data_IF_858295729830
#
_entry.id   IF_858295729830
#
_cell.length_a   1.000
_cell.length_b   1.000
_cell.length_c   1.000
_cell.angle_alpha   90.00
_cell.angle_beta   90.00
_cell.angle_gamma   90.00
#
_symmetry.space_group_name_H-M   'P 1'
#
loop_
_entity.id
_entity.type
_entity.pdbx_description
1 polymer ?
#
# COMPACT_ATOMS: atom_id res chain seq x y z
N UNK A 1 13.20 13.68 -6.73
CA UNK A 1 12.30 15.04 -7.48
C UNK A 1 12.32 14.78 -8.82
N UNK A 2 11.39 14.38 -9.57
CA UNK A 2 11.25 14.64 -11.55
C UNK A 2 11.51 16.34 -11.63
N UNK A 3 11.04 17.13 -11.54
CA UNK A 3 11.18 18.32 -11.74
C UNK A 3 12.07 18.81 -11.91
N UNK A 4 13.58 18.37 -11.23
CA UNK A 4 14.99 18.47 -11.43
C UNK A 4 15.96 17.70 -12.16
N UNK A 5 15.13 16.65 -12.89
CA UNK A 5 15.76 15.76 -14.19
C UNK A 5 15.94 15.80 -15.01
N UNK A 6 16.59 15.92 -16.19
CA UNK A 6 16.94 15.91 -17.75
C UNK A 6 15.53 14.67 -17.84
N UNK A 7 14.31 15.24 -18.79
CA UNK A 7 13.20 14.12 -18.80
C UNK A 7 13.50 13.43 -19.64
N UNK A 8 14.49 13.95 -20.67
CA UNK A 8 14.61 13.26 -22.25
C UNK A 8 15.54 11.83 -22.22
N UNK A 9 16.27 12.52 -20.94
CA UNK A 9 17.28 11.20 -20.49
C UNK A 9 16.89 9.86 -20.07
N UNK A 10 15.71 10.52 -19.14
CA UNK A 10 15.29 9.60 -18.59
C UNK A 10 14.17 8.19 -19.91
N UNK A 11 13.47 9.38 -20.58
CA UNK A 11 12.69 8.76 -21.31
C UNK A 11 13.47 7.73 -22.33
N UNK A 12 14.72 8.05 -22.90
CA UNK A 12 15.23 7.21 -23.55
C UNK A 12 15.87 5.92 -23.40
N UNK A 13 16.48 6.49 -21.63
CA UNK A 13 16.91 5.33 -20.91
C UNK A 13 15.74 4.20 -20.63
N UNK A 14 14.67 4.58 -20.71
CA UNK A 14 13.59 3.40 -20.45
C UNK A 14 12.29 2.83 -21.49
N UNK A 15 13.58 3.06 -23.16
CA UNK A 15 12.87 3.07 -24.03
C UNK A 15 12.25 1.01 -24.07
N UNK A 16 11.45 1.10 -24.52
CA UNK A 16 10.62 -0.18 -24.35
C UNK A 16 9.87 -0.59 -23.15
N UNK A 17 10.25 0.66 -22.17
CA UNK A 17 9.97 -0.19 -20.71
C UNK A 17 8.56 0.55 -19.91
N UNK A 18 9.06 0.64 -18.26
CA UNK A 18 7.85 1.22 -17.99
C UNK A 18 8.46 2.81 -17.24
N UNK A 19 7.64 3.77 -17.09
CA UNK A 19 8.05 5.19 -16.46
C UNK A 19 7.17 4.95 -15.39
N UNK A 20 6.80 4.50 -13.83
CA UNK A 20 6.12 5.33 -12.98
C UNK A 20 6.16 6.59 -12.14
N UNK A 21 5.36 7.69 -12.35
CA UNK A 21 5.62 8.59 -11.22
C UNK A 21 4.49 9.05 -10.08
N UNK A 22 5.30 8.11 -9.33
CA UNK A 22 4.48 8.78 -7.88
C UNK A 22 4.49 10.18 -7.36
N UNK A 23 3.41 10.33 -6.69
CA UNK A 23 2.55 11.96 -6.56
C UNK A 23 3.20 12.69 -7.66
N UNK A 24 2.61 12.39 -8.27
CA UNK A 24 2.36 13.15 -9.86
C UNK A 24 1.75 14.60 -10.03
N UNK A 25 0.95 14.54 -8.62
CA UNK A 25 0.09 16.31 -8.31
C UNK A 25 1.33 16.93 -8.20
N UNK A 26 2.52 16.87 -8.13
CA UNK A 26 3.97 17.39 -7.71
C UNK A 26 4.92 18.02 -8.98
N UNK A 27 4.48 17.26 -10.17
CA UNK A 27 5.10 17.49 -11.23
C UNK A 27 4.58 19.23 -11.60
N UNK A 28 5.55 20.05 -12.21
CA UNK A 28 5.45 21.20 -12.44
C UNK A 28 4.67 21.41 -13.74
N UNK A 29 3.99 22.57 -14.11
CA UNK A 29 3.73 22.95 -15.73
C UNK A 29 5.04 22.11 -16.66
N UNK A 30 6.36 22.95 -16.04
CA UNK A 30 7.54 23.12 -17.31
C UNK A 30 7.66 21.47 -17.32
N UNK A 31 7.82 20.65 -16.04
CA UNK A 31 7.77 19.30 -16.49
C UNK A 31 6.90 18.65 -17.09
N UNK A 32 5.97 18.60 -16.96
CA UNK A 32 4.72 18.35 -17.91
C UNK A 32 5.03 18.54 -19.68
N UNK A 33 5.37 19.70 -19.79
CA UNK A 33 5.47 19.85 -21.02
C UNK A 33 6.34 18.63 -21.61
N UNK A 34 7.89 19.07 -20.86
CA UNK A 34 9.11 18.07 -21.25
C UNK A 34 8.72 16.93 -21.19
N UNK A 35 7.66 15.94 -20.21
CA UNK A 35 7.34 15.03 -20.23
C UNK A 35 6.74 14.72 -21.55
N UNK A 36 5.21 15.70 -21.75
CA UNK A 36 4.83 15.61 -23.30
C UNK A 36 5.36 15.91 -24.53
N UNK A 37 6.78 16.31 -24.36
CA UNK A 37 7.48 16.73 -25.70
C UNK A 37 8.42 15.79 -25.79
N UNK A 38 8.39 14.56 -24.59
CA UNK A 38 9.33 13.50 -25.02
C UNK A 38 8.28 12.38 -25.25
N UNK A 39 7.41 12.09 -24.74
CA UNK A 39 6.04 11.27 -25.24
C UNK A 39 6.35 11.14 -27.10
N UNK A 40 6.57 12.38 -27.25
CA UNK A 40 6.44 12.65 -28.98
C UNK A 40 7.20 12.25 -29.43
N UNK A 41 8.30 11.54 -28.88
CA UNK A 41 9.19 10.76 -29.80
C UNK A 41 9.34 8.91 -30.07
N UNK A 42 9.72 8.40 -30.78
CA UNK A 42 9.55 6.99 -30.61
C UNK A 42 10.09 6.72 -29.44
N UNK A 43 9.35 5.71 -28.00
CA UNK A 43 9.40 5.52 -27.27
C UNK A 43 9.62 3.84 -26.90
N UNK A 44 9.30 3.47 -28.07
CA UNK A 44 9.30 1.72 -28.11
C UNK A 44 8.21 1.04 -27.19
N UNK A 45 6.61 2.08 -27.31
CA UNK A 45 5.33 1.25 -27.29
C UNK A 45 5.84 1.85 -25.19
N UNK A 46 7.00 2.32 -24.62
CA UNK A 46 7.34 2.82 -23.49
C UNK A 46 5.55 3.10 -22.30
N UNK A 47 5.58 2.13 -21.40
CA UNK A 47 4.44 2.32 -20.57
C UNK A 47 4.61 3.58 -19.71
N UNK A 48 4.00 4.60 -19.39
CA UNK A 48 4.16 5.34 -18.50
C UNK A 48 2.76 5.72 -17.53
N UNK A 49 2.92 5.48 -16.24
CA UNK A 49 2.02 5.51 -15.00
C UNK A 49 2.05 6.81 -14.71
N UNK A 50 0.75 7.14 -14.64
CA UNK A 50 1.11 8.30 -13.24
C UNK A 50 0.01 8.23 -11.93
N UNK A 51 1.00 8.16 -10.60
CA UNK A 51 0.39 8.09 -9.60
C UNK A 51 0.11 8.98 -8.72
N UNK A 52 -1.50 9.18 -8.27
CA UNK A 52 -1.85 10.43 -7.43
C UNK A 52 -3.17 10.28 -6.71
N UNK A 53 -3.44 10.91 -6.12
CA UNK A 53 -4.89 11.24 -5.68
C UNK A 53 -5.74 12.15 -6.83
N UNK A 54 -6.57 11.38 -6.82
CA UNK A 54 -7.91 12.33 -8.04
C UNK A 54 -7.71 13.73 -8.20
N UNK A 55 -8.27 14.35 -7.04
CA UNK A 55 -7.76 15.90 -7.20
C UNK A 55 -6.71 16.36 -7.71
N UNK A 56 -5.38 16.19 -7.32
CA UNK A 56 -4.04 16.66 -7.96
C UNK A 56 -3.78 15.82 -9.63
N UNK A 57 -3.88 15.18 -9.60
CA UNK A 57 -3.97 13.82 -10.92
C UNK A 57 -4.27 15.32 -11.83
N UNK A 58 -5.71 15.66 -11.43
CA UNK A 58 -7.00 16.15 -12.52
C UNK A 58 -6.56 17.27 -12.57
N UNK A 59 -5.79 18.11 -11.80
CA UNK A 59 -5.29 19.39 -11.72
C UNK A 59 -4.22 19.54 -13.05
N UNK A 60 -2.90 18.25 -12.61
CA UNK A 60 -2.21 17.91 -13.54
C UNK A 60 -2.28 17.97 -14.91
N UNK A 61 -3.42 17.20 -15.10
CA UNK A 61 -3.47 16.47 -16.38
C UNK A 61 -4.49 18.04 -16.91
N UNK A 62 -5.01 18.87 -16.37
CA UNK A 62 -5.94 19.68 -16.74
C UNK A 62 -4.81 20.83 -17.10
N UNK A 63 -3.45 20.80 -16.76
CA UNK A 63 -2.95 22.18 -17.29
C UNK A 63 -2.25 22.00 -18.62
N UNK A 64 -2.34 20.65 -19.34
CA UNK A 64 -2.05 20.44 -20.23
C UNK A 64 -3.05 19.68 -21.02
N UNK A 65 -3.59 19.75 -22.43
CA UNK A 65 -4.29 19.14 -23.23
C UNK A 65 -4.29 18.18 -23.86
N UNK A 66 -2.87 18.45 -24.81
CA UNK A 66 -1.96 17.57 -25.13
C UNK A 66 -1.88 16.59 -24.11
N UNK A 67 -1.21 16.94 -23.25
CA UNK A 67 -0.77 15.41 -22.84
C UNK A 67 -1.61 14.68 -21.20
N UNK A 68 -2.66 15.23 -21.41
CA UNK A 68 -4.18 14.55 -21.18
C UNK A 68 -4.16 13.46 -21.74
N UNK A 69 -4.45 14.34 -22.80
CA UNK A 69 -5.13 13.06 -24.11
C UNK A 69 -4.03 11.67 -24.41
N UNK A 70 -2.77 11.71 -24.11
CA UNK A 70 -1.98 10.62 -24.10
C UNK A 70 -2.49 9.84 -22.83
N UNK A 71 -3.16 9.83 -21.68
CA UNK A 71 -3.66 8.69 -20.77
C UNK A 71 -4.78 8.51 -20.92
N UNK A 72 -5.04 7.50 -21.74
CA UNK A 72 -6.25 6.67 -22.24
C UNK A 72 -7.47 5.98 -21.23
N UNK A 73 -6.37 5.43 -20.42
CA UNK A 73 -6.87 4.44 -19.50
C UNK A 73 -6.52 5.02 -18.11
N UNK A 74 -7.62 5.17 -16.89
CA UNK A 74 -7.63 5.19 -15.77
C UNK A 74 -7.78 3.99 -14.72
N UNK A 75 -7.38 3.99 -13.66
CA UNK A 75 -7.53 3.12 -12.63
C UNK A 75 -7.88 3.71 -11.21
N UNK A 76 -8.74 3.52 -10.71
CA UNK A 76 -9.08 3.69 -9.45
C UNK A 76 -8.58 2.81 -8.82
N UNK A 77 -7.86 2.89 -7.40
CA UNK A 77 -8.11 2.23 -6.68
C UNK A 77 -8.93 2.95 -5.33
N UNK A 78 -9.86 1.64 -4.84
CA UNK A 78 -10.93 2.19 -3.77
C UNK A 78 -10.16 2.34 -2.32
N UNK A 79 -10.89 3.17 -1.24
CA UNK A 79 -10.66 3.18 -0.14
C UNK A 79 -11.02 2.43 0.61
N UNK A 80 -10.24 1.62 1.21
CA UNK A 80 -11.06 0.35 1.61
C UNK A 80 -11.77 0.67 3.39
N UNK A 81 -12.69 0.61 3.57
CA UNK A 81 -13.34 0.39 4.74
C UNK A 81 -13.22 -0.53 6.15
N UNK A 82 -13.12 -0.07 7.09
CA UNK A 82 -12.44 -0.88 8.36
C UNK A 82 -12.58 -2.55 8.14
N UNK A 83 -13.95 -2.93 7.67
CA UNK A 83 -14.16 -4.12 7.55
C UNK A 83 -13.36 -4.72 7.00
N UNK A 84 -13.45 -4.12 5.47
CA UNK A 84 -12.29 -4.56 4.62
C UNK A 84 -11.07 -5.23 4.88
N UNK A 85 -10.33 -4.23 6.01
CA UNK A 85 -8.67 -4.26 6.27
C UNK A 85 -9.06 -4.85 7.07
N UNK A 86 -10.05 -4.89 8.44
CA UNK A 86 -9.87 -6.36 9.23
C UNK A 86 -10.14 -7.71 8.40
N UNK A 87 -11.42 -7.58 7.19
CA UNK A 87 -10.93 -9.41 6.86
C UNK A 87 -9.57 -9.48 5.97
N UNK A 88 -8.94 -7.99 5.45
CA UNK A 88 -7.66 -9.10 4.98
C UNK A 88 -7.00 -8.59 6.08
N UNK A 89 -6.82 -8.34 7.00
CA UNK A 89 -5.75 -9.05 8.18
C UNK A 89 -6.12 -10.24 8.33
N UNK A 90 -7.45 -10.72 8.53
CA UNK A 90 -7.97 -12.26 9.09
C UNK A 90 -7.29 -12.92 7.75
N UNK A 91 -7.35 -12.92 6.30
CA UNK A 91 -7.01 -13.46 5.44
C UNK A 91 -5.03 -13.65 5.47
N UNK A 92 -4.57 -12.43 5.67
CA UNK A 92 -2.96 -12.41 5.79
C UNK A 92 -2.76 -13.18 6.98
N UNK A 93 -3.43 -13.39 8.38
CA UNK A 93 -2.93 -14.43 9.47
C UNK A 93 -3.31 -15.53 9.06
N UNK A 94 -4.23 -16.10 8.64
CA UNK A 94 -4.75 -17.67 8.02
C UNK A 94 -2.81 -18.01 7.21
N UNK A 95 -3.05 -17.23 5.97
CA UNK A 95 -1.75 -17.55 5.36
C UNK A 95 -0.72 -17.80 6.11
N UNK A 96 -0.37 -17.22 6.97
CA UNK A 96 0.56 -17.34 7.61
C UNK A 96 0.93 -18.28 8.88
N UNK A 97 -0.14 -19.29 8.95
CA UNK A 97 -0.78 -19.91 9.70
C UNK A 97 -1.03 -19.58 11.28
N UNK A 98 -1.57 -18.15 10.83
CA UNK A 98 -2.63 -17.79 12.35
C UNK A 98 -3.58 -17.88 12.37
N UNK A 99 -4.49 -17.28 13.29
CA UNK A 99 -6.07 -16.96 13.48
C UNK A 99 -5.96 -16.05 14.54
N UNK A 100 -6.57 -15.23 14.44
CA UNK A 100 -7.45 -14.29 15.37
C UNK A 100 -8.37 -14.29 16.10
N UNK A 101 -8.60 -14.40 17.17
CA UNK A 101 -9.74 -14.41 17.26
C UNK A 101 -10.89 -13.85 17.78
N UNK A 102 -12.21 -13.36 18.25
CA UNK A 102 -12.86 -12.39 18.85
C UNK A 102 -12.07 -11.22 18.94
N UNK A 103 -11.66 -11.53 20.49
CA UNK A 103 -11.22 -9.70 21.30
C UNK A 103 -10.01 -9.64 20.43
N UNK A 104 -9.12 -10.42 19.89
CA UNK A 104 -8.04 -9.53 18.46
C UNK A 104 -8.41 -9.28 17.49
N UNK A 105 -10.06 -9.45 17.11
CA UNK A 105 -10.43 -8.89 15.83
C UNK A 105 -11.11 -7.70 16.08
N UNK A 106 -11.49 -7.75 17.20
CA UNK A 106 -11.67 -6.29 18.03
C UNK A 106 -10.89 -5.32 18.32
N UNK A 107 -9.67 -5.75 18.48
CA UNK A 107 -8.23 -4.79 18.60
C UNK A 107 -7.65 -4.62 17.51
N UNK A 108 -7.60 -5.37 16.68
CA UNK A 108 -7.34 -5.19 14.97
C UNK A 108 -8.37 -3.66 14.88
N UNK A 109 -9.75 -4.25 14.73
CA UNK A 109 -10.38 -2.79 14.34
C UNK A 109 -10.19 -1.43 14.78
N UNK A 110 -9.90 -1.38 16.34
CA UNK A 110 -9.96 -0.32 17.02
C UNK A 110 -8.67 0.42 16.60
N UNK A 111 -7.49 -0.63 16.24
CA UNK A 111 -5.98 -0.33 15.93
C UNK A 111 -5.94 0.32 14.39
N UNK A 112 -7.13 0.19 13.39
CA UNK A 112 -7.43 0.51 12.56
C UNK A 112 -8.14 1.98 12.19
N UNK A 113 -9.30 1.77 13.14
CA UNK A 113 -10.31 3.02 13.22
C UNK A 113 -9.21 4.21 13.94
N UNK A 114 -8.55 4.06 15.26
CA UNK A 114 -7.71 4.54 15.55
C UNK A 114 -6.66 5.53 14.68
N UNK A 115 -6.60 4.85 13.46
CA UNK A 115 -5.03 5.27 12.46
C UNK A 115 -6.29 6.29 11.25
N UNK A 116 -7.11 5.38 11.08
CA UNK A 116 -8.60 6.47 10.14
C UNK A 116 -8.46 7.99 10.07
N UNK A 117 -7.83 8.81 9.38
CA UNK A 117 -7.81 10.79 9.78
C UNK A 117 -8.66 10.60 7.96
N UNK A 118 -9.19 11.78 8.27
CA UNK A 118 -9.56 12.89 7.04
C UNK A 118 -8.80 12.78 5.69
N UNK A 119 -7.13 13.32 6.03
CA UNK A 119 -6.29 13.06 5.04
C UNK A 119 -5.62 12.32 5.19
N UNK A 120 -6.02 10.96 5.58
CA UNK A 120 -5.19 9.52 5.45
C UNK A 120 -6.48 8.35 5.96
N UNK A 121 -6.34 7.48 4.43
CA UNK A 121 -7.15 6.63 4.60
C UNK A 121 -6.48 5.52 4.93
N UNK A 122 -6.44 4.41 5.91
CA UNK A 122 -5.51 3.20 6.03
C UNK A 122 -5.37 2.34 5.21
N UNK A 123 -4.39 1.95 4.77
CA UNK A 123 -4.12 1.28 3.71
C UNK A 123 -3.70 -0.36 3.88
N UNK A 124 -3.94 -1.39 3.03
CA UNK A 124 -3.34 -2.89 3.50
C UNK A 124 -2.05 -2.74 3.68
N UNK A 125 -1.13 -1.96 3.15
CA UNK A 125 0.29 -2.29 3.68
C UNK A 125 0.57 -2.31 4.95
N UNK A 126 -0.25 -0.82 5.78
CA UNK A 126 -0.49 -0.44 6.99
C UNK A 126 -1.15 -1.69 7.80
N UNK A 127 -1.84 -2.17 7.63
CA UNK A 127 -2.69 -3.49 8.26
C UNK A 127 -1.63 -4.80 8.21
N UNK A 128 -0.98 -4.67 7.07
CA UNK A 128 0.13 -5.90 7.06
C UNK A 128 1.45 -5.75 8.15
N UNK A 129 1.70 -4.35 8.41
CA UNK A 129 2.80 -4.05 9.26
C UNK A 129 2.24 -4.14 10.23
N UNK A 130 1.11 -3.99 11.33
CA UNK A 130 0.44 -4.20 12.25
C UNK A 130 0.13 -5.94 12.22
N UNK A 131 -0.50 -6.61 11.38
CA UNK A 131 -0.20 -7.87 11.52
C UNK A 131 1.00 -8.33 11.63
N UNK A 132 1.89 -8.00 11.10
CA UNK A 132 3.74 -8.63 10.97
C UNK A 132 3.92 -8.24 12.87
N UNK A 133 3.49 -7.28 12.71
CA UNK A 133 3.96 -6.74 14.71
C UNK A 133 3.24 -7.98 15.47
N UNK A 134 1.99 -8.08 15.40
CA UNK A 134 1.23 -8.58 16.13
C UNK A 134 1.49 -10.27 16.37
N UNK A 135 1.97 -11.00 14.65
CA UNK A 135 3.03 -11.98 14.43
C UNK A 135 3.83 -12.64 15.42
N UNK A 136 5.04 -11.42 15.08
CA UNK A 136 5.80 -11.30 15.59
C UNK A 136 5.96 -10.92 17.55
N UNK A 137 5.56 -10.42 17.80
CA UNK A 137 4.77 -10.27 19.30
C UNK A 137 4.31 -11.68 20.07
N UNK A 138 3.42 -12.39 19.56
CA UNK A 138 2.73 -14.10 19.81
C UNK A 138 4.40 -14.14 19.80
N UNK A 139 5.49 -14.52 18.79
CA UNK A 139 5.84 -15.63 19.26
C UNK A 139 7.20 -15.57 19.82
N UNK A 140 7.41 -13.81 20.36
CA UNK A 140 8.42 -13.92 21.47
C UNK A 140 7.44 -14.07 22.29
N UNK A 141 6.58 -13.60 22.88
CA UNK A 141 5.52 -14.47 24.27
C UNK A 141 5.86 -16.03 24.08
N UNK A 142 5.50 -16.45 23.38
CA UNK A 142 5.80 -18.58 23.11
C UNK A 142 7.30 -18.54 23.34
N UNK A 143 8.41 -18.26 22.29
CA UNK A 143 9.54 -18.39 23.08
C UNK A 143 9.75 -18.32 24.97
N UNK A 144 9.02 -16.58 25.16
CA UNK A 144 9.67 -17.05 26.88
C UNK A 144 8.63 -17.60 27.91
N UNK A 145 7.70 -18.43 27.01
CA UNK A 145 6.85 -19.51 27.94
C UNK A 145 7.69 -20.66 27.56
N UNK A 146 8.05 -20.95 26.56
CA UNK A 146 8.62 -22.47 26.13
C UNK A 146 10.08 -22.58 27.59
N UNK A 147 10.26 -21.46 27.62
CA UNK A 147 11.63 -21.84 28.79
C UNK A 147 11.08 -21.65 30.41
N UNK A 148 9.74 -21.58 30.29
CA UNK A 148 9.13 -21.80 31.35
C UNK A 148 7.87 -23.37 31.69
N UNK A 149 7.64 -23.60 30.71
CA UNK A 149 6.80 -24.64 30.96
C UNK A 149 6.80 -25.16 29.37
N UNK A 150 6.92 -26.74 29.06
CA UNK A 150 6.15 -27.18 28.27
C UNK A 150 4.75 -27.76 28.56
N UNK A 151 4.16 -27.16 27.84
CA UNK A 151 2.41 -27.63 27.75
C UNK A 151 1.65 -26.51 27.62
N UNK A 152 1.10 -26.46 25.86
CA UNK A 152 0.23 -25.96 25.73
C UNK A 152 0.41 -24.21 24.42
N UNK A 153 1.00 -24.86 22.94
CA UNK A 153 0.84 -23.96 22.53
C UNK A 153 -0.97 -23.41 22.30
N UNK A 154 -0.83 -22.16 22.22
CA UNK A 154 -2.28 -21.42 21.95
C UNK A 154 -2.92 -22.08 20.41
N UNK A 155 -3.36 -22.79 20.24
CA UNK A 155 -3.10 -23.23 18.90
C UNK A 155 -4.80 -23.88 18.77
N UNK A 156 -5.82 -23.21 17.62
CA UNK A 156 -6.54 -23.91 17.17
C UNK A 156 -6.29 -25.82 16.42
N UNK A 157 -7.55 -26.01 16.64
CA UNK A 157 -7.70 -27.39 15.95
C UNK A 157 -6.99 -27.69 14.40
N UNK A 158 -6.46 -26.27 13.60
CA UNK A 158 -5.75 -26.90 12.91
C UNK A 158 -4.45 -26.83 13.01
N UNK A 159 -3.87 -26.05 14.55
CA UNK A 159 -2.07 -26.41 14.90
C UNK A 159 -2.19 -25.12 14.70
N UNK A 160 -3.11 -23.72 14.03
CA UNK A 160 -2.79 -22.37 13.76
C UNK A 160 -2.72 -21.60 15.09
N UNK A 161 -1.42 -20.84 15.28
CA UNK A 161 -1.39 -19.75 16.27
C UNK A 161 -2.25 -18.76 16.28
N UNK A 162 -3.05 -18.90 17.77
CA UNK A 162 -4.04 -17.75 18.50
C UNK A 162 -3.51 -16.70 18.13
N UNK A 163 -3.71 -15.26 17.50
CA UNK A 163 -3.42 -13.54 17.94
C UNK A 163 -4.88 -13.64 18.80
N UNK A 164 -4.63 -13.01 19.60
CA UNK A 164 -5.31 -12.38 20.69
C UNK A 164 -5.22 -10.76 20.65
N UNK A 165 -5.84 -10.09 21.76
CA UNK A 165 -6.27 -8.82 21.89
C UNK A 165 -4.77 -8.08 22.53
N UNK A 166 -3.82 -8.57 23.05
CA UNK A 166 -2.63 -8.49 23.41
C UNK A 166 -1.70 -8.63 22.36
N UNK A 167 -1.81 -9.50 21.33
CA UNK A 167 -0.60 -9.18 20.54
C UNK A 167 -0.98 -7.92 19.57
N UNK A 168 -1.87 -6.94 19.77
CA UNK A 168 -2.21 -6.00 19.24
C UNK A 168 -2.11 -4.46 20.03
N UNK A 169 -1.95 -4.74 20.91
CA UNK A 169 -2.12 -3.71 21.93
C UNK A 169 -0.68 -3.77 22.50
N UNK A 170 0.58 -3.14 21.33
CA UNK A 170 2.05 -2.96 21.58
C UNK A 170 2.13 -1.58 21.58
#
# INVERSE_FOLDING_TARGET
ALNKKKISDIVAKLYGGALIIEKAGKLSERTVAKLNKAMEKDTGEMLIVLEEQRKPLDRVLSSNREFRKKFTSRLEVPIFVNDELVTFGQTYAQENGYRIDEMGILALYSRIDAMQREDHAVTVAEVKDIMDEAMAHSQKVSAKKLVKRVLGKNTDDADRIILTEKDFNI
#
